data_IF_573025377806
#
_entry.id   IF_573025377806
#
_cell.length_a   1.000
_cell.length_b   1.000
_cell.length_c   1.000
_cell.angle_alpha   90.00
_cell.angle_beta   90.00
_cell.angle_gamma   90.00
#
_symmetry.space_group_name_H-M   'P 1'
#
loop_
_entity.id
_entity.type
_entity.pdbx_description
1 polymer ?
#
# COMPACT_ATOMS: atom_id res chain seq x y z
N UNK A 1 -18.40 -22.91 -25.95
CA UNK A 1 -19.63 -22.27 -26.24
C UNK A 1 -18.99 -21.06 -27.02
N UNK A 2 -18.78 -20.65 -28.05
CA UNK A 2 -18.43 -19.44 -28.79
C UNK A 2 -19.29 -18.45 -29.18
N UNK A 3 -18.85 -17.16 -28.49
CA UNK A 3 -20.02 -15.88 -29.00
C UNK A 3 -19.38 -14.51 -29.11
N UNK A 4 -19.81 -13.41 -30.05
CA UNK A 4 -18.92 -12.85 -30.44
C UNK A 4 -19.75 -11.38 -30.07
N UNK A 5 -19.28 -10.50 -29.49
CA UNK A 5 -19.83 -8.94 -28.96
C UNK A 5 -19.24 -8.24 -29.13
N UNK A 6 -20.33 -6.93 -29.99
CA UNK A 6 -19.85 -5.64 -30.67
C UNK A 6 -19.24 -4.62 -29.35
N UNK A 7 -18.03 -4.01 -29.11
CA UNK A 7 -17.90 -2.96 -28.06
C UNK A 7 -16.94 -1.55 -29.36
N UNK A 8 -17.08 -0.40 -28.19
CA UNK A 8 -16.36 0.82 -29.28
C UNK A 8 -15.40 0.94 -28.47
N UNK A 9 -15.01 0.11 -27.46
CA UNK A 9 -13.77 0.46 -26.39
C UNK A 9 -13.25 -0.97 -25.66
N UNK A 10 -12.47 -0.83 -25.42
CA UNK A 10 -11.68 -2.23 -24.23
C UNK A 10 -10.48 -1.97 -24.07
N UNK A 11 -11.16 -2.60 -22.48
CA UNK A 11 -9.70 -1.62 -21.77
C UNK A 11 -9.05 -3.20 -21.17
N UNK A 12 -8.04 -3.26 -21.50
CA UNK A 12 -8.10 -5.15 -20.53
C UNK A 12 -7.00 -4.76 -19.39
N UNK A 13 -7.86 -5.29 -18.02
CA UNK A 13 -7.48 -5.17 -16.58
C UNK A 13 -7.08 -6.49 -16.28
N UNK A 14 -6.76 -7.62 -16.72
CA UNK A 14 -6.23 -8.86 -17.06
C UNK A 14 -5.33 -9.37 -15.88
N UNK A 15 -4.51 -8.07 -14.92
CA UNK A 15 -3.27 -7.96 -14.23
C UNK A 15 -1.93 -7.66 -15.38
N UNK A 16 -0.76 -8.11 -14.51
CA UNK A 16 0.33 -7.56 -15.08
C UNK A 16 1.33 -8.69 -14.56
N UNK A 17 2.64 -8.76 -15.32
CA UNK A 17 4.23 -9.82 -15.55
C UNK A 17 5.15 -8.80 -15.29
N UNK A 18 6.22 -9.52 -14.23
CA UNK A 18 7.46 -8.68 -14.47
C UNK A 18 7.98 -9.37 -15.55
N UNK A 19 9.29 -8.85 -15.89
CA UNK A 19 9.70 -9.09 -16.70
C UNK A 19 11.31 -8.78 -16.49
N UNK A 20 12.38 -9.69 -16.02
CA UNK A 20 13.50 -9.36 -15.69
C UNK A 20 14.32 -9.45 -16.35
N UNK A 21 15.52 -8.77 -17.43
CA UNK A 21 16.37 -8.40 -17.86
C UNK A 21 17.69 -9.44 -17.44
N UNK A 22 17.86 -10.16 -18.73
CA UNK A 22 19.13 -11.50 -18.27
C UNK A 22 20.17 -10.59 -17.79
N UNK A 23 20.57 -9.16 -18.28
CA UNK A 23 21.47 -8.46 -17.67
C UNK A 23 21.46 -8.34 -16.05
N UNK A 24 20.94 -8.48 -15.33
CA UNK A 24 20.19 -8.61 -13.93
C UNK A 24 21.13 -9.30 -13.32
N UNK A 25 21.04 -10.81 -13.98
CA UNK A 25 22.00 -12.75 -13.71
C UNK A 25 21.44 -12.58 -12.17
N UNK A 26 19.52 -12.60 -12.14
CA UNK A 26 19.02 -13.06 -10.83
C UNK A 26 17.79 -14.40 -11.50
N UNK A 27 18.04 -15.26 -10.16
CA UNK A 27 17.32 -15.84 -10.94
C UNK A 27 16.08 -16.02 -10.96
N UNK A 28 14.89 -16.37 -11.98
CA UNK A 28 13.35 -16.26 -11.87
C UNK A 28 12.79 -17.75 -11.69
N UNK A 29 11.29 -17.61 -11.11
CA UNK A 29 10.69 -19.02 -10.30
C UNK A 29 9.35 -19.10 -11.24
N UNK A 30 8.63 -19.61 -10.58
CA UNK A 30 6.88 -19.76 -10.88
C UNK A 30 6.34 -18.63 -11.40
N UNK A 31 6.05 -17.87 -12.19
CA UNK A 31 5.24 -16.79 -12.41
C UNK A 31 6.17 -15.11 -12.88
N UNK A 32 7.10 -15.73 -13.44
CA UNK A 32 8.45 -15.04 -13.95
C UNK A 32 8.53 -13.97 -12.74
N UNK A 33 8.37 -14.39 -11.61
CA UNK A 33 8.90 -13.49 -9.83
C UNK A 33 10.65 -13.94 -9.89
N UNK A 34 11.37 -13.37 -9.09
CA UNK A 34 12.23 -13.07 -8.68
C UNK A 34 12.49 -14.20 -7.55
N UNK A 35 13.20 -15.18 -7.46
CA UNK A 35 13.80 -15.87 -6.34
C UNK A 35 14.30 -15.62 -5.49
N UNK A 36 14.68 -15.68 -4.04
CA UNK A 36 15.08 -14.89 -2.86
C UNK A 36 14.56 -16.20 -1.96
N UNK A 37 15.54 -15.89 -0.83
CA UNK A 37 15.21 -16.56 0.55
C UNK A 37 14.16 -15.97 1.18
N UNK A 38 12.88 -16.59 1.76
CA UNK A 38 12.17 -16.32 2.24
C UNK A 38 12.60 -15.86 3.26
N UNK A 39 13.02 -15.71 4.18
CA UNK A 39 13.39 -14.99 5.37
C UNK A 39 14.28 -13.78 5.64
N UNK A 40 15.11 -13.57 4.60
CA UNK A 40 15.91 -12.50 4.28
C UNK A 40 16.28 -11.79 3.02
N UNK A 41 15.17 -12.44 1.82
CA UNK A 41 15.04 -11.70 0.41
C UNK A 41 15.90 -11.70 0.01
N UNK A 42 17.45 -12.12 0.20
CA UNK A 42 18.34 -12.38 -0.74
C UNK A 42 18.52 -13.21 -1.87
N UNK A 43 18.86 -12.72 -3.00
CA UNK A 43 18.79 -13.76 -4.20
C UNK A 43 20.56 -14.33 -4.42
N UNK A 44 19.89 -15.67 -4.55
CA UNK A 44 21.19 -15.54 -5.39
C UNK A 44 22.53 -15.35 -5.79
N UNK A 45 22.05 -14.19 -6.32
CA UNK A 45 23.39 -13.22 -6.39
C UNK A 45 23.64 -12.78 -5.63
N UNK A 46 24.91 -12.99 -4.76
CA UNK A 46 25.29 -11.85 -3.66
C UNK A 46 25.48 -10.86 -3.68
N UNK A 47 25.16 -9.91 -2.71
CA UNK A 47 24.74 -8.52 -2.20
C UNK A 47 23.35 -7.98 -3.11
N UNK A 48 22.45 -9.29 -3.49
CA UNK A 48 21.44 -8.40 -4.30
C UNK A 48 20.16 -9.09 -3.49
N UNK A 49 18.95 -8.34 -3.14
CA UNK A 49 18.01 -8.35 -2.63
C UNK A 49 16.88 -7.65 -3.38
N UNK A 50 15.90 -8.68 -3.22
CA UNK A 50 14.50 -8.34 -3.81
C UNK A 50 13.25 -8.19 -2.99
N UNK A 51 12.19 -7.48 -3.25
CA UNK A 51 10.86 -7.93 -2.41
C UNK A 51 9.52 -6.88 -3.42
N UNK A 52 8.45 -7.27 -2.67
CA UNK A 52 7.25 -6.38 -3.35
C UNK A 52 6.88 -7.59 -4.28
N UNK A 53 5.83 -7.28 -5.57
CA UNK A 53 5.53 -7.71 -6.44
C UNK A 53 6.60 -8.32 -7.38
N UNK A 54 7.67 -8.18 -7.54
CA UNK A 54 9.07 -8.12 -7.82
C UNK A 54 8.91 -9.79 -7.49
N UNK A 55 8.86 -10.39 -6.54
CA UNK A 55 9.04 -11.38 -5.25
C UNK A 55 7.58 -12.09 -5.23
N UNK A 56 6.46 -11.53 -5.06
CA UNK A 56 5.16 -12.00 -5.04
C UNK A 56 4.40 -12.18 -6.17
N UNK A 57 4.80 -11.46 -7.01
CA UNK A 57 3.91 -11.18 -8.13
C UNK A 57 2.94 -10.27 -7.73
N UNK A 58 1.80 -9.18 -8.08
CA UNK A 58 0.71 -8.73 -7.67
C UNK A 58 0.20 -8.62 -6.61
N UNK A 59 0.65 -7.73 -5.42
CA UNK A 59 0.04 -8.49 -4.15
C UNK A 59 -0.49 -6.80 -3.35
N UNK A 60 -0.34 -6.41 -1.91
CA UNK A 60 -1.02 -5.27 -1.62
C UNK A 60 0.69 -4.71 -1.40
N UNK A 61 -0.14 -3.36 -1.01
CA UNK A 61 1.29 -2.24 -0.43
C UNK A 61 1.60 -2.82 0.74
N UNK A 62 0.85 -2.99 1.45
CA UNK A 62 1.36 -2.92 2.73
C UNK A 62 2.31 -4.40 3.16
N UNK A 63 1.91 -5.31 1.83
CA UNK A 63 3.28 -6.29 1.61
C UNK A 63 4.12 -6.05 1.34
N UNK A 64 4.31 -5.26 0.40
CA UNK A 64 5.66 -4.39 -0.21
C UNK A 64 6.62 -3.46 0.51
N UNK A 65 5.46 -2.90 1.67
CA UNK A 65 6.38 -1.82 2.19
C UNK A 65 6.81 -3.13 3.46
N UNK A 66 6.31 -4.08 3.97
CA UNK A 66 6.68 -4.77 5.15
C UNK A 66 7.99 -5.73 4.50
N UNK A 67 8.30 -5.94 2.60
CA UNK A 67 9.35 -6.55 2.37
C UNK A 67 10.41 -5.95 2.07
N UNK A 68 10.27 -4.51 2.38
CA UNK A 68 11.09 -2.94 2.23
C UNK A 68 11.82 -3.16 3.02
N UNK A 69 11.08 -3.17 4.85
CA UNK A 69 11.61 -3.37 5.71
C UNK A 69 12.29 -4.78 6.41
N UNK A 70 12.02 -5.94 5.78
CA UNK A 70 12.78 -6.97 5.85
C UNK A 70 14.15 -7.08 4.99
N UNK A 71 14.00 -6.25 3.65
CA UNK A 71 15.02 -6.68 2.72
C UNK A 71 16.44 -5.18 3.65
N UNK A 72 15.50 -4.87 4.20
CA UNK A 72 16.68 -3.07 4.98
C UNK A 72 17.44 -3.84 6.36
N UNK A 73 16.66 -4.91 6.86
CA UNK A 73 17.30 -5.62 7.99
C UNK A 73 18.33 -6.45 7.40
N UNK A 74 17.93 -7.27 5.91
CA UNK A 74 19.09 -7.78 5.70
C UNK A 74 20.19 -7.64 5.13
N UNK A 75 19.92 -6.55 4.09
CA UNK A 75 21.26 -5.86 3.84
C UNK A 75 21.82 -4.97 5.06
N UNK A 76 21.57 -4.51 5.93
CA UNK A 76 22.42 -3.83 7.14
C UNK A 76 22.97 -5.01 7.78
N UNK A 77 22.47 -6.20 7.98
CA UNK A 77 23.07 -7.12 8.53
C UNK A 77 24.33 -7.85 7.41
N UNK A 78 23.90 -7.90 6.03
CA UNK A 78 25.09 -8.44 5.07
C UNK A 78 26.56 -7.03 5.07
N UNK A 79 25.87 -5.46 5.35
CA UNK A 79 27.26 -4.88 5.59
C UNK A 79 27.66 -4.67 6.82
N UNK A 80 27.65 -5.65 7.85
CA UNK A 80 28.01 -5.85 9.13
C UNK A 80 26.96 -4.87 10.05
N UNK A 81 26.20 -4.52 9.49
CA UNK A 81 25.16 -3.89 10.79
C UNK A 81 24.79 -5.01 11.48
N UNK A 82 23.24 -4.41 12.56
CA UNK A 82 22.58 -5.49 13.38
C UNK A 82 21.53 -6.17 12.76
N UNK A 83 21.19 -5.55 11.74
CA UNK A 83 19.39 -5.29 11.30
C UNK A 83 18.65 -4.73 12.26
N UNK A 84 18.90 -3.24 13.07
CA UNK A 84 18.06 -2.77 13.25
C UNK A 84 17.68 -1.45 12.71
N UNK A 85 16.51 -1.83 12.39
CA UNK A 85 15.69 -0.53 11.45
C UNK A 85 14.76 0.20 11.54
N UNK A 86 14.63 0.27 13.59
CA UNK A 86 13.99 0.55 14.22
C UNK A 86 13.82 2.09 14.53
N UNK A 87 13.16 2.87 13.96
CA UNK A 87 12.97 4.59 14.47
C UNK A 87 11.33 5.06 15.53
N UNK A 88 12.09 5.40 16.43
CA UNK A 88 11.05 6.21 17.33
C UNK A 88 10.64 7.59 16.60
N UNK A 89 9.70 7.47 15.81
CA UNK A 89 9.25 8.20 15.22
C UNK A 89 8.62 9.50 15.66
N UNK A 90 7.71 9.09 17.17
CA UNK A 90 7.21 9.63 17.60
C UNK A 90 7.04 9.44 18.98
N UNK A 91 6.98 10.32 19.64
CA UNK A 91 7.16 10.00 21.38
C UNK A 91 5.73 8.93 21.54
N UNK A 92 6.00 8.23 22.81
CA UNK A 92 4.70 7.39 23.16
C UNK A 92 3.48 8.58 23.48
N UNK A 93 2.41 7.48 23.31
CA UNK A 93 1.40 8.69 23.50
C UNK A 93 0.87 8.20 24.68
N UNK A 94 0.37 9.66 25.50
CA UNK A 94 0.22 9.60 27.16
C UNK A 94 -1.42 8.86 27.64
N UNK A 95 -1.12 8.42 28.79
CA UNK A 95 -2.84 8.12 29.35
C UNK A 95 -3.64 9.19 28.78
N UNK A 96 -4.53 8.59 27.97
CA UNK A 96 -6.30 9.13 27.19
C UNK A 96 -7.22 9.26 28.48
N UNK A 97 -7.52 10.43 28.93
CA UNK A 97 -8.44 10.54 30.31
C UNK A 97 -9.82 10.60 28.96
N UNK A 98 -10.76 9.42 30.32
CA UNK A 98 -11.84 9.03 29.91
C UNK A 98 -12.72 10.42 29.57
N UNK A 99 -13.45 10.84 28.81
CA UNK A 99 -14.59 11.55 28.17
C UNK A 99 -15.67 11.07 27.56
N UNK A 100 -16.40 11.98 28.35
CA UNK A 100 -18.14 11.99 27.63
C UNK A 100 -18.42 11.71 26.51
N UNK A 101 -19.64 10.66 26.50
CA UNK A 101 -20.36 10.20 25.35
C UNK A 101 -20.82 11.94 24.01
N UNK A 102 -20.24 11.81 23.09
CA UNK A 102 -20.69 12.40 22.14
C UNK A 102 -21.62 11.62 21.32
N UNK A 103 -22.21 12.73 20.69
CA UNK A 103 -23.47 11.75 19.72
C UNK A 103 -22.82 11.01 18.09
N UNK A 104 -23.12 10.06 18.05
CA UNK A 104 -22.59 9.65 16.29
C UNK A 104 -22.86 10.12 15.78
N UNK A 105 -21.76 10.86 14.59
CA UNK A 105 -22.20 11.80 13.22
C UNK A 105 -21.98 10.84 12.30
N UNK A 106 -23.18 11.27 11.33
CA UNK A 106 -22.56 10.45 9.99
C UNK A 106 -20.85 11.30 9.28
N UNK A 107 -20.61 10.39 8.58
CA UNK A 107 -19.45 11.37 7.02
C UNK A 107 -20.31 12.04 6.67
N UNK A 108 -19.82 13.46 6.34
CA UNK A 108 -20.34 13.81 5.47
C UNK A 108 -19.53 13.60 3.94
N UNK A 109 -20.54 13.72 3.24
CA UNK A 109 -19.84 12.92 1.80
C UNK A 109 -19.20 13.76 1.11
N UNK A 110 -17.81 13.90 0.79
CA UNK A 110 -17.34 14.88 -0.23
C UNK A 110 -18.04 15.10 -1.43
N UNK A 111 -17.55 16.63 -1.78
CA UNK A 111 -18.42 16.76 -3.25
C UNK A 111 -17.54 16.24 -4.04
N UNK A 112 -17.94 15.50 -4.86
CA UNK A 112 -16.92 14.73 -6.29
C UNK A 112 -17.38 15.62 -7.94
N UNK A 113 -16.53 15.42 -8.54
CA UNK A 113 -16.89 16.14 -10.17
C UNK A 113 -17.86 15.48 -10.41
N UNK A 114 -18.12 16.52 -11.22
CA UNK A 114 -19.30 16.04 -12.48
C UNK A 114 -19.51 15.00 -13.47
N UNK A 115 -20.06 13.83 -13.46
CA UNK A 115 -19.62 12.44 -14.25
C UNK A 115 -19.20 13.02 -15.95
N UNK A 116 -20.29 14.13 -16.88
CA UNK A 116 -19.34 14.77 -18.01
C UNK A 116 -18.11 14.99 -17.67
N UNK A 117 -17.69 15.84 -16.32
CA UNK A 117 -16.46 16.11 -16.79
C UNK A 117 -14.66 15.20 -16.37
N UNK A 118 -15.42 14.37 -15.48
CA UNK A 118 -14.40 13.12 -14.93
C UNK A 118 -14.30 12.32 -16.96
N UNK A 119 -15.30 12.69 -17.87
CA UNK A 119 -15.10 11.70 -18.75
C UNK A 119 -13.80 12.43 -19.71
N UNK A 120 -13.72 13.33 -19.42
CA UNK A 120 -12.77 14.42 -20.35
C UNK A 120 -11.94 14.72 -20.03
N UNK A 121 -11.14 14.38 -18.71
CA UNK A 121 -9.02 14.41 -18.72
C UNK A 121 -9.41 13.85 -17.30
N UNK A 122 -8.12 13.96 -16.76
CA UNK A 122 -7.56 13.01 -15.52
C UNK A 122 -7.61 14.08 -14.35
N UNK A 123 -8.63 14.62 -14.19
CA UNK A 123 -8.59 15.57 -13.13
C UNK A 123 -8.85 14.92 -11.84
N UNK A 124 -8.73 15.42 -10.69
CA UNK A 124 -9.03 15.09 -9.27
C UNK A 124 -10.70 14.89 -8.98
N UNK A 125 -11.37 13.70 -9.06
CA UNK A 125 -13.17 13.47 -8.66
C UNK A 125 -13.60 14.04 -7.19
N UNK A 126 -12.40 13.42 -6.34
CA UNK A 126 -12.68 14.02 -5.22
C UNK A 126 -12.23 15.54 -5.14
N UNK A 127 -13.04 16.18 -4.49
CA UNK A 127 -13.01 17.63 -4.67
C UNK A 127 -12.47 18.00 -3.01
N UNK A 128 -12.37 17.05 -2.10
CA UNK A 128 -12.07 17.50 -1.00
C UNK A 128 -13.14 18.14 0.10
N UNK A 129 -13.29 18.44 1.21
CA UNK A 129 -14.02 18.95 2.10
C UNK A 129 -14.00 20.47 1.81
N UNK A 130 -15.33 21.39 2.49
CA UNK A 130 -15.26 22.82 2.94
C UNK A 130 -14.79 22.79 3.48
N UNK A 131 -14.23 23.97 4.79
CA UNK A 131 -13.95 24.49 5.14
C UNK A 131 -14.96 24.09 6.87
N UNK A 132 -16.41 24.04 6.09
CA UNK A 132 -17.58 23.71 7.09
C UNK A 132 -17.52 22.17 7.20
N UNK A 133 -17.50 21.57 5.75
CA UNK A 133 -17.67 19.97 5.91
C UNK A 133 -16.27 19.43 6.56
N UNK A 134 -14.85 19.75 6.60
CA UNK A 134 -13.63 19.20 7.43
C UNK A 134 -13.61 19.58 8.87
N UNK A 135 -14.41 20.91 9.41
CA UNK A 135 -14.72 21.26 10.92
C UNK A 135 -15.61 20.40 11.12
N UNK A 136 -16.83 19.83 10.23
CA UNK A 136 -17.59 18.90 11.18
C UNK A 136 -17.10 17.39 11.00
N UNK A 137 -16.55 16.75 10.12
CA UNK A 137 -15.52 15.47 9.84
C UNK A 137 -14.27 15.65 11.22
N UNK A 138 -13.92 16.69 11.14
CA UNK A 138 -12.79 16.32 12.52
C UNK A 138 -13.28 16.70 13.68
N UNK A 139 -14.69 17.33 13.78
CA UNK A 139 -15.69 16.76 15.11
C UNK A 139 -16.60 15.78 15.14
N UNK A 140 -16.34 14.60 14.07
CA UNK A 140 -16.42 13.43 14.40
C UNK A 140 -15.66 12.51 15.02
N UNK A 141 -15.48 12.34 16.34
CA UNK A 141 -14.74 11.58 16.48
C UNK A 141 -14.99 10.19 16.57
N UNK A 142 -13.85 9.01 16.31
CA UNK A 142 -14.24 7.99 15.98
C UNK A 142 -13.84 6.68 16.98
N UNK A 143 -13.67 7.29 18.06
CA UNK A 143 -12.50 6.74 19.04
C UNK A 143 -11.36 5.40 18.51
N UNK A 144 -11.10 5.59 17.85
CA UNK A 144 -10.34 4.40 17.64
C UNK A 144 -9.03 4.39 18.29
N UNK A 145 -8.73 5.64 19.66
CA UNK A 145 -7.60 5.00 20.63
C UNK A 145 -8.75 4.35 21.77
N UNK A 146 -9.68 4.12 21.27
CA UNK A 146 -10.68 3.38 22.75
C UNK A 146 -10.24 1.83 22.01
N UNK A 147 -10.01 1.53 21.15
CA UNK A 147 -9.93 0.00 20.83
C UNK A 147 -9.32 -0.73 21.62
N UNK A 148 -10.19 -1.21 22.58
CA UNK A 148 -9.74 -2.40 23.69
C UNK A 148 -9.41 -3.49 23.09
N UNK A 149 -7.92 -4.22 23.57
CA UNK A 149 -7.09 -4.99 23.04
C UNK A 149 -7.74 -6.28 23.78
N UNK A 150 -8.59 -7.05 22.48
CA UNK A 150 -9.24 -8.38 22.93
C UNK A 150 -7.86 -9.23 22.61
#
# INVERSE_FOLDING_TARGET
>A
SEFTLKFDNIIACIGQRLTVSDQFDVPTGKGDVIRVDPDTLATPKEGVFAGGDAVTGPASVIEAIAHGRQAAISIDRYLGGQGDIDEVLAPPEGEVAPLEETEEKRRPQAPTLPLKQRLSGFDQVELGYSEEMAIEEAGRCLRCDLEEDE
#
